data_IF_585446869246
#
_entry.id   IF_585446869246
#
_cell.length_a   1.000
_cell.length_b   1.000
_cell.length_c   1.000
_cell.angle_alpha   90.00
_cell.angle_beta   90.00
_cell.angle_gamma   90.00
#
_symmetry.space_group_name_H-M   'P 1'
#
loop_
_entity.id
_entity.type
_entity.pdbx_description
1 polymer ?
#
# COMPACT_ATOMS: atom_id res chain seq x y z
N UNK A 1 16.98 6.70 -27.82
CA UNK A 1 15.87 6.21 -27.79
C UNK A 1 15.88 5.60 -26.31
N UNK A 2 14.81 5.10 -25.80
CA UNK A 2 14.79 4.58 -24.52
C UNK A 2 14.33 3.02 -24.83
N UNK A 3 15.33 2.05 -24.56
CA UNK A 3 15.19 0.72 -25.14
C UNK A 3 14.48 0.04 -24.18
N UNK A 4 13.65 -0.57 -24.66
CA UNK A 4 12.45 -1.30 -23.50
C UNK A 4 13.48 -2.73 -22.74
N UNK A 5 13.08 -2.37 -21.95
CA UNK A 5 13.70 -3.40 -20.96
C UNK A 5 12.26 -4.49 -20.51
N UNK A 6 12.88 -5.86 -20.75
CA UNK A 6 12.00 -6.79 -19.83
C UNK A 6 11.91 -6.79 -18.85
N UNK A 7 11.26 -6.60 -17.85
CA UNK A 7 11.28 -6.72 -16.18
C UNK A 7 10.86 -8.31 -15.80
N UNK A 8 11.61 -8.98 -15.56
CA UNK A 8 11.95 -9.98 -14.68
C UNK A 8 11.09 -9.87 -13.18
N UNK A 9 10.23 -9.96 -12.76
CA UNK A 9 9.61 -9.08 -11.22
C UNK A 9 10.21 -10.52 -10.36
N UNK A 10 10.49 -10.59 -9.18
CA UNK A 10 10.70 -12.17 -8.38
C UNK A 10 9.66 -12.24 -7.73
N UNK A 11 9.50 -13.60 -7.70
CA UNK A 11 8.16 -13.45 -6.10
C UNK A 11 8.74 -13.26 -5.51
N UNK A 12 9.63 -13.87 -4.37
CA UNK A 12 10.19 -13.48 -2.87
C UNK A 12 9.69 -11.99 -3.03
N UNK A 13 9.35 -11.38 -2.24
CA UNK A 13 9.07 -9.96 -1.58
C UNK A 13 10.57 -9.05 -1.41
N UNK A 14 11.60 -9.41 -0.55
CA UNK A 14 12.69 -8.87 -0.15
C UNK A 14 13.58 -8.96 -1.33
N UNK A 15 13.47 -9.75 -2.50
CA UNK A 15 14.22 -9.83 -3.69
C UNK A 15 13.86 -8.86 -4.66
N UNK A 16 12.60 -9.17 -4.81
CA UNK A 16 11.47 -8.48 -5.22
C UNK A 16 12.16 -6.38 -5.19
N UNK A 17 11.79 -5.93 -4.33
CA UNK A 17 12.01 -5.11 -3.50
C UNK A 17 13.70 -4.64 -4.05
N UNK A 18 14.32 -5.42 -3.65
CA UNK A 18 15.88 -5.09 -4.58
C UNK A 18 16.24 -4.72 -5.83
N UNK A 19 15.15 -5.82 -6.65
CA UNK A 19 15.15 -6.09 -8.07
C UNK A 19 14.83 -4.50 -8.32
N UNK A 20 13.58 -4.03 -8.01
CA UNK A 20 12.76 -2.58 -8.13
C UNK A 20 13.79 -1.63 -8.21
N UNK A 21 14.35 -1.29 -6.79
CA UNK A 21 15.62 -0.57 -6.87
C UNK A 21 16.72 -0.16 -7.63
N UNK A 22 17.00 -1.78 -7.80
CA UNK A 22 18.04 -2.03 -9.19
C UNK A 22 17.61 -1.37 -10.53
N UNK A 23 16.74 -1.65 -11.03
CA UNK A 23 15.88 -0.88 -12.54
C UNK A 23 15.44 -0.01 -12.06
N UNK A 24 15.14 0.90 -11.37
CA UNK A 24 14.64 2.41 -11.43
C UNK A 24 15.44 3.55 -9.99
N UNK A 25 16.68 3.02 -10.23
CA UNK A 25 18.25 4.11 -9.35
C UNK A 25 17.20 5.65 -9.12
N UNK A 26 16.90 6.05 -10.59
CA UNK A 26 16.58 7.44 -10.50
C UNK A 26 15.25 7.72 -9.76
N UNK A 27 14.44 6.60 -9.18
CA UNK A 27 13.03 6.77 -8.75
C UNK A 27 13.04 7.61 -7.40
N UNK A 28 12.38 8.61 -7.27
CA UNK A 28 12.20 9.50 -6.00
C UNK A 28 11.35 9.14 -4.80
N UNK A 29 11.46 8.88 -3.68
CA UNK A 29 10.69 8.47 -2.92
C UNK A 29 11.28 7.80 -2.16
N UNK A 30 10.43 7.59 -0.42
CA UNK A 30 10.84 6.32 0.84
C UNK A 30 10.99 5.12 0.31
N UNK A 31 12.04 4.03 0.35
CA UNK A 31 11.45 2.60 0.67
C UNK A 31 10.97 2.44 1.53
N UNK A 32 9.80 1.51 0.29
CA UNK A 32 8.30 0.76 0.76
C UNK A 32 8.73 -0.58 1.97
N UNK A 33 8.82 -0.13 3.17
CA UNK A 33 9.32 -0.74 4.31
C UNK A 33 7.82 -1.81 4.34
N UNK A 34 8.24 -2.51 5.55
CA UNK A 34 6.99 -3.81 5.89
C UNK A 34 5.81 -3.22 6.42
N UNK A 35 6.21 -1.57 6.81
CA UNK A 35 4.86 -0.62 6.91
C UNK A 35 4.03 -0.87 5.41
N UNK A 36 4.16 -1.31 4.71
CA UNK A 36 3.95 -1.10 3.38
C UNK A 36 3.34 -2.01 2.73
N UNK A 37 3.18 -3.17 3.46
CA UNK A 37 2.97 -4.47 3.15
C UNK A 37 1.41 -4.69 2.16
N UNK A 38 1.46 -5.05 0.44
CA UNK A 38 0.35 -4.61 0.01
C UNK A 38 -0.51 -6.52 -0.01
N UNK A 39 -1.11 -6.70 -0.61
CA UNK A 39 -2.07 -7.71 -1.27
C UNK A 39 -3.14 -7.91 -0.07
N UNK A 40 -4.55 -8.62 -0.51
CA UNK A 40 -5.66 -8.51 0.50
C UNK A 40 -5.87 -9.04 1.79
N UNK A 41 -4.76 -9.97 2.33
CA UNK A 41 -4.59 -9.98 3.63
C UNK A 41 -4.22 -8.96 4.60
N UNK A 42 -2.82 -8.52 4.17
CA UNK A 42 -2.76 -7.22 5.15
C UNK A 42 -3.61 -5.98 4.68
N UNK A 43 -4.53 -5.76 3.40
CA UNK A 43 -5.77 -5.17 3.53
C UNK A 43 -6.70 -5.31 4.68
N UNK A 44 -7.11 -6.70 4.71
CA UNK A 44 -8.49 -6.87 5.33
C UNK A 44 -7.60 -6.61 6.93
N UNK A 45 -6.44 -6.96 7.45
CA UNK A 45 -6.08 -6.34 8.87
C UNK A 45 -6.04 -5.02 9.00
N UNK A 46 -5.69 -4.42 8.11
CA UNK A 46 -5.56 -2.89 8.14
C UNK A 46 -7.03 -2.67 8.29
N UNK A 47 -8.01 -2.80 7.94
CA UNK A 47 -9.49 -2.35 8.14
C UNK A 47 -9.79 -3.04 9.15
N UNK A 48 -9.49 -4.33 9.68
CA UNK A 48 -10.23 -4.56 10.87
C UNK A 48 -9.11 -4.12 12.44
N UNK A 49 -8.25 -3.50 12.06
CA UNK A 49 -7.57 -2.78 12.93
C UNK A 49 -7.75 -1.54 13.13
N UNK A 50 -8.97 -0.71 12.23
CA UNK A 50 -8.62 1.08 12.50
C UNK A 50 -9.97 0.53 13.27
N UNK A 51 -9.59 2.56 13.56
CA UNK A 51 -10.43 3.15 14.60
C UNK A 51 -11.42 4.19 14.32
N UNK A 52 -12.78 2.89 13.78
CA UNK A 52 -13.55 4.55 12.46
C UNK A 52 -13.90 5.66 13.51
N UNK A 53 -14.27 5.63 14.79
CA UNK A 53 -14.51 6.73 15.88
C UNK A 53 -13.44 7.83 15.75
N UNK A 54 -12.34 7.49 16.48
CA UNK A 54 -11.17 8.30 15.99
C UNK A 54 -10.84 9.25 15.09
N UNK A 55 -11.11 7.93 13.46
CA UNK A 55 -10.85 8.74 12.25
C UNK A 55 -11.59 9.78 11.75
N UNK A 56 -13.44 9.62 12.49
CA UNK A 56 -14.28 10.41 12.14
C UNK A 56 -14.31 11.69 12.83
N UNK A 57 -13.55 11.59 14.15
CA UNK A 57 -13.21 13.33 14.90
C UNK A 57 -12.26 13.42 14.41
N UNK A 58 -11.13 13.07 14.01
CA UNK A 58 -9.82 13.66 13.71
C UNK A 58 -9.00 13.59 11.83
N UNK A 59 -10.22 13.03 10.82
CA UNK A 59 -10.17 13.10 9.73
C UNK A 59 -9.81 14.38 8.51
N UNK A 60 -9.86 15.33 9.41
CA UNK A 60 -9.59 16.63 8.47
C UNK A 60 -7.72 17.15 8.97
N UNK A 61 -7.24 16.60 10.30
CA UNK A 61 -5.99 16.24 10.72
C UNK A 61 -4.88 15.82 9.97
N UNK A 62 -3.65 16.97 9.91
CA UNK A 62 -2.80 16.60 8.97
C UNK A 62 -2.13 15.02 10.07
N UNK A 63 -1.97 15.22 11.17
CA UNK A 63 -1.58 14.08 12.35
C UNK A 63 -2.54 13.03 12.48
N UNK A 64 -4.35 13.02 12.37
CA UNK A 64 -5.11 12.76 12.19
C UNK A 64 -4.83 11.34 12.14
N UNK A 65 -6.05 10.24 12.81
CA UNK A 65 -6.38 8.68 12.72
C UNK A 65 -6.31 8.15 10.92
N UNK A 66 -5.61 8.73 10.10
CA UNK A 66 -5.47 8.02 8.50
C UNK A 66 -5.67 6.66 8.65
N UNK A 67 -6.40 6.13 7.65
CA UNK A 67 -6.89 4.66 7.54
C UNK A 67 -5.42 4.03 6.58
N UNK A 68 -5.04 4.84 5.98
CA UNK A 68 -3.87 4.04 5.04
C UNK A 68 -4.32 3.00 4.35
N UNK A 69 -5.77 3.04 3.82
CA UNK A 69 -6.53 2.39 2.89
C UNK A 69 -6.75 2.09 1.79
N UNK A 70 -6.58 3.64 1.40
CA UNK A 70 -6.49 4.26 0.13
C UNK A 70 -5.81 2.84 -1.12
N UNK A 71 -4.70 3.03 -0.96
CA UNK A 71 -4.30 2.03 -1.96
C UNK A 71 -4.48 0.51 -1.83
N UNK A 72 -5.30 -0.02 -1.09
CA UNK A 72 -5.83 -1.10 -1.36
C UNK A 72 -7.19 -0.89 -2.08
N UNK A 73 -7.83 -0.19 -2.24
CA UNK A 73 -9.41 0.47 -2.66
C UNK A 73 -8.59 0.44 -3.97
N UNK A 74 -8.00 1.17 -4.42
CA UNK A 74 -6.98 1.55 -5.48
C UNK A 74 -6.59 0.58 -6.69
N UNK A 75 -6.30 -0.48 -5.72
CA UNK A 75 -5.88 -1.81 -6.35
C UNK A 75 -6.92 -2.98 -6.18
N UNK A 76 -7.78 -2.63 -5.49
CA UNK A 76 -9.15 -3.60 -5.57
C UNK A 76 -8.82 -4.87 -4.95
N UNK A 77 -7.94 -4.61 -3.04
CA UNK A 77 -7.62 -5.82 -2.23
C UNK A 77 -8.97 -5.69 -1.40
N UNK A 78 -9.53 -4.53 -1.22
CA UNK A 78 -10.70 -4.03 -0.77
C UNK A 78 -11.72 -3.56 -1.61
N UNK A 79 -13.21 -4.03 -1.29
CA UNK A 79 -13.91 -3.18 -1.35
C UNK A 79 -14.82 -2.09 -0.69
N UNK A 80 -15.83 -1.19 -1.38
CA UNK A 80 -16.04 -0.41 -0.62
C UNK A 80 -17.20 -1.09 0.06
N UNK A 81 -18.04 -2.17 -0.43
CA UNK A 81 -18.87 -2.85 0.58
C UNK A 81 -18.29 -3.56 2.24
N UNK A 82 -17.22 -4.21 1.85
CA UNK A 82 -16.19 -4.48 2.77
C UNK A 82 -16.22 -3.74 3.88
N UNK A 83 -15.94 -2.34 3.39
CA UNK A 83 -15.41 -1.19 4.44
C UNK A 83 -16.97 -0.72 4.94
N UNK A 84 -18.01 -0.74 4.03
CA UNK A 84 -19.27 -0.22 4.97
C UNK A 84 -20.07 -1.45 6.12
N UNK A 85 -19.77 -2.58 5.59
CA UNK A 85 -20.60 -3.45 6.62
C UNK A 85 -19.41 -3.95 7.65
N UNK A 86 -18.08 -3.96 7.78
CA UNK A 86 -17.52 -4.19 9.51
C UNK A 86 -17.72 -2.92 9.75
#
# INVERSE_FOLDING_TARGET
MAQATKLIIPCDRAERLQYIRRMFPSAIGSILGDEWRGGRHEALKRLNSMDAVAYNRNRNFLNGAVTKLSPFFRHGCLTLKEASDG
#
